data_IF_558879687676
#
_entry.id   IF_558879687676
#
_cell.length_a   1.000
_cell.length_b   1.000
_cell.length_c   1.000
_cell.angle_alpha   90.00
_cell.angle_beta   90.00
_cell.angle_gamma   90.00
#
_symmetry.space_group_name_H-M   'P 1'
#
loop_
_entity.id
_entity.type
_entity.pdbx_description
1 polymer ?
#
# COMPACT_ATOMS: atom_id res chain seq x y z
N UNK A 1 9.43 -7.04 37.73
CA UNK A 1 8.27 -7.71 36.50
C UNK A 1 8.27 -6.49 35.68
N UNK A 2 9.06 -7.35 34.28
CA UNK A 2 9.00 -7.31 33.18
C UNK A 2 7.57 -6.75 32.91
N UNK A 3 7.01 -5.79 32.13
CA UNK A 3 6.11 -5.44 31.43
C UNK A 3 6.58 -5.40 30.10
N UNK A 4 6.66 -6.57 29.03
CA UNK A 4 6.74 -5.72 27.83
C UNK A 4 5.96 -4.71 27.22
N UNK A 5 7.06 -3.48 26.91
CA UNK A 5 6.61 -2.12 26.01
C UNK A 5 5.56 -2.34 25.04
N UNK A 6 4.71 -1.84 24.97
CA UNK A 6 2.88 -1.88 23.78
C UNK A 6 3.76 -2.30 22.38
N UNK A 7 2.83 -3.05 21.53
CA UNK A 7 2.65 -3.10 20.10
C UNK A 7 3.35 -1.44 19.73
N UNK A 8 4.49 -1.72 19.31
CA UNK A 8 4.73 -0.66 17.96
C UNK A 8 4.13 -1.51 17.04
N UNK A 9 2.93 -0.16 16.87
CA UNK A 9 2.26 -0.47 15.23
C UNK A 9 3.16 0.20 14.13
N UNK A 10 3.51 -0.97 14.13
CA UNK A 10 4.88 -0.40 12.36
C UNK A 10 3.77 -0.12 11.06
N UNK A 11 3.36 1.10 10.54
CA UNK A 11 2.57 1.27 9.61
C UNK A 11 3.35 0.47 8.58
N UNK A 12 2.62 -0.33 7.58
CA UNK A 12 3.11 -0.51 6.43
C UNK A 12 3.02 -0.05 5.38
N UNK A 13 3.57 -0.73 4.10
CA UNK A 13 3.58 -0.09 2.74
C UNK A 13 1.55 -0.48 2.12
N UNK A 14 0.91 -1.49 2.23
CA UNK A 14 0.15 -1.78 2.34
C UNK A 14 -0.87 -0.68 2.66
N UNK A 15 -0.76 -0.73 4.05
CA UNK A 15 -1.73 0.38 4.77
C UNK A 15 -1.95 1.87 4.09
N UNK A 16 -0.67 2.12 3.74
CA UNK A 16 -0.28 3.85 3.15
C UNK A 16 -0.96 3.91 1.58
N UNK A 17 -1.00 2.84 0.97
CA UNK A 17 -1.41 2.68 -0.04
C UNK A 17 -2.62 2.36 -0.36
N UNK A 18 -3.51 2.14 0.52
CA UNK A 18 -4.88 2.05 0.95
C UNK A 18 -5.10 2.78 1.17
N UNK A 19 -4.52 3.29 2.35
CA UNK A 19 -5.08 5.02 2.81
C UNK A 19 -5.25 6.35 1.64
N UNK A 20 -3.67 6.15 0.86
CA UNK A 20 -4.02 7.54 -0.33
C UNK A 20 -5.04 6.86 -1.74
N UNK A 21 -5.20 6.01 -1.61
CA UNK A 21 -6.12 5.18 -2.27
C UNK A 21 -7.57 5.48 -2.27
N UNK A 22 -7.75 5.34 -1.18
CA UNK A 22 -9.09 5.90 -0.91
C UNK A 22 -9.82 7.32 -0.91
N UNK A 23 -8.34 8.21 0.17
CA UNK A 23 -8.34 9.55 0.47
C UNK A 23 -8.82 10.42 -1.37
N UNK A 24 -8.01 9.83 -2.37
CA UNK A 24 -8.67 9.82 -3.59
C UNK A 24 -9.30 9.49 -4.33
N UNK A 25 -10.02 8.34 -3.72
CA UNK A 25 -11.35 8.05 -4.44
C UNK A 25 -11.50 7.09 -5.01
N UNK A 26 -10.15 6.30 -5.67
CA UNK A 26 -9.76 5.48 -6.65
C UNK A 26 -9.78 4.28 -6.41
N UNK A 27 -10.53 3.16 -7.22
CA UNK A 27 -11.06 1.70 -7.16
C UNK A 27 -9.52 0.88 -7.27
N UNK A 28 -9.09 -0.09 -6.38
CA UNK A 28 -7.98 -0.47 -6.90
C UNK A 28 -8.26 -1.15 -8.43
N UNK A 29 -9.13 -1.34 -9.31
CA UNK A 29 -9.55 -1.83 -10.24
C UNK A 29 -8.97 -1.00 -11.68
N UNK A 30 -9.25 0.36 -11.09
CA UNK A 30 -8.80 1.66 -12.04
C UNK A 30 -7.20 1.67 -11.10
N UNK A 31 -7.06 1.75 -9.99
CA UNK A 31 -5.51 1.94 -9.62
C UNK A 31 -4.06 1.38 -10.32
N UNK A 32 -4.67 -0.31 -10.58
CA UNK A 32 -3.67 -1.54 -11.06
C UNK A 32 -2.96 -0.87 -12.10
N UNK A 33 -4.16 -0.66 -12.97
CA UNK A 33 -3.45 -0.69 -14.66
C UNK A 33 -3.00 1.11 -14.64
N UNK A 34 -3.03 1.70 -14.07
CA UNK A 34 -2.91 3.57 -13.89
C UNK A 34 -1.13 3.27 -13.02
N UNK A 35 -1.03 2.22 -12.61
CA UNK A 35 0.17 2.13 -11.99
C UNK A 35 0.60 0.92 -12.74
N UNK A 36 0.48 0.92 -13.86
CA UNK A 36 1.23 -0.17 -14.71
C UNK A 36 1.57 -1.76 -13.88
N UNK A 37 0.26 -2.18 -13.19
CA UNK A 37 0.20 -3.60 -12.37
C UNK A 37 -1.14 -4.30 -12.57
N UNK A 38 -1.70 -5.24 -12.26
CA UNK A 38 -2.59 -6.08 -11.92
C UNK A 38 -3.72 -5.46 -10.55
N UNK A 39 -4.72 -5.52 -10.88
CA UNK A 39 -5.57 -4.86 -9.67
C UNK A 39 -5.15 -5.67 -8.27
N UNK A 40 -5.30 -7.31 -9.17
CA UNK A 40 -4.61 -8.75 -8.05
C UNK A 40 -4.05 -8.13 -7.08
N UNK A 41 -2.42 -7.58 -7.86
CA UNK A 41 -1.23 -7.14 -7.21
C UNK A 41 -1.69 -6.33 -5.91
N UNK A 42 -2.27 -5.03 -6.62
CA UNK A 42 -3.16 -3.63 -5.71
C UNK A 42 -3.33 -4.16 -4.69
N UNK A 43 -4.65 -5.51 -4.07
CA UNK A 43 -5.22 -5.98 -3.35
C UNK A 43 -4.06 -6.66 -2.32
N UNK A 44 -2.92 -7.29 -3.39
CA UNK A 44 -1.99 -8.10 -2.20
C UNK A 44 -1.15 -7.54 -1.41
N UNK A 45 -0.81 -6.51 -2.24
CA UNK A 45 -0.32 -5.63 -1.48
C UNK A 45 -0.84 -4.90 -0.12
N UNK A 46 -1.73 -4.45 -0.59
CA UNK A 46 -2.98 -3.30 1.14
C UNK A 46 -3.37 -4.44 1.81
N UNK A 47 -3.32 -5.78 1.69
CA UNK A 47 -3.15 -6.71 2.33
C UNK A 47 -1.87 -7.45 3.18
N UNK A 48 -0.98 -7.03 2.32
CA UNK A 48 0.62 -6.80 3.04
C UNK A 48 0.76 -8.73 2.61
N UNK A 49 0.06 -9.55 1.93
CA UNK A 49 0.61 -10.71 1.32
C UNK A 49 1.84 -10.91 0.33
N UNK A 50 2.14 -9.51 -0.18
CA UNK A 50 3.23 -9.30 -1.16
C UNK A 50 3.71 -7.76 -0.82
N UNK A 51 5.16 -7.84 -0.91
CA UNK A 51 6.16 -6.82 -0.86
C UNK A 51 5.99 -5.84 -1.98
N UNK A 52 6.17 -4.27 -2.17
CA UNK A 52 6.15 -3.70 -3.54
C UNK A 52 8.01 -4.15 -3.93
N UNK A 53 8.11 -3.68 -5.34
CA UNK A 53 9.22 -3.37 -5.93
C UNK A 53 9.32 -1.76 -5.78
N UNK A 54 11.07 -1.80 -5.51
CA UNK A 54 11.09 -0.53 -5.32
C UNK A 54 10.93 0.47 -6.54
N UNK A 55 10.91 -0.34 -7.55
CA UNK A 55 9.90 0.56 -8.85
C UNK A 55 8.57 1.37 -8.85
N UNK A 56 7.90 0.45 -8.01
CA UNK A 56 6.33 -0.09 -7.74
C UNK A 56 6.14 1.05 -6.60
N UNK A 57 7.00 1.27 -5.74
CA UNK A 57 7.24 2.42 -4.65
C UNK A 57 7.27 3.78 -5.14
N UNK A 58 8.39 3.97 -6.06
CA UNK A 58 8.42 5.26 -6.95
C UNK A 58 7.06 5.59 -7.70
N UNK A 59 6.30 4.41 -8.25
CA UNK A 59 5.08 4.74 -9.21
C UNK A 59 3.87 5.40 -8.44
N UNK A 60 3.69 4.46 -7.02
CA UNK A 60 2.84 5.34 -6.53
C UNK A 60 3.25 6.47 -5.62
N UNK A 61 4.56 6.91 -5.58
CA UNK A 61 4.93 8.42 -4.99
C UNK A 61 4.57 9.11 -6.15
N UNK A 62 4.51 9.17 -7.20
CA UNK A 62 4.48 9.72 -8.26
C UNK A 62 3.24 10.17 -8.35
N UNK A 63 2.01 9.00 -8.59
CA UNK A 63 1.09 9.04 -8.87
C UNK A 63 0.39 10.15 -7.70
N UNK A 64 0.41 9.93 -6.29
CA UNK A 64 -0.31 10.41 -5.29
C UNK A 64 0.35 12.16 -4.73
N UNK A 65 1.08 12.73 -5.77
CA UNK A 65 1.58 14.21 -5.68
C UNK A 65 0.67 14.90 -4.74
#
# INVERSE_FOLDING_TARGET
MYQPAGNIRTVTFGQILRQLRTDAGVGIKRLGPELGVTYSYVSKLESGDVNPSEELVGRVAAYFK
#
